data_IF_429368460828
#
_entry.id   IF_429368460828
#
_cell.length_a   1.000
_cell.length_b   1.000
_cell.length_c   1.000
_cell.angle_alpha   90.00
_cell.angle_beta   90.00
_cell.angle_gamma   90.00
#
_symmetry.space_group_name_H-M   'P 1'
#
loop_
_entity.id
_entity.type
_entity.pdbx_description
1 polymer ?
#
# COMPACT_ATOMS: atom_id res chain seq x y z
N UNK A 1 11.99 19.42 -30.54
CA UNK A 1 11.04 19.17 -29.45
C UNK A 1 10.44 17.67 -29.13
N UNK A 2 10.77 16.89 -29.70
CA UNK A 2 9.88 15.37 -29.48
C UNK A 2 11.44 14.87 -28.85
N UNK A 3 12.13 14.87 -28.68
CA UNK A 3 13.40 13.94 -27.53
C UNK A 3 12.61 15.11 -26.19
N UNK A 4 12.69 16.20 -26.41
CA UNK A 4 12.32 16.63 -24.92
C UNK A 4 10.96 15.96 -23.85
N UNK A 5 9.99 15.68 -25.14
CA UNK A 5 8.89 15.37 -24.35
C UNK A 5 8.78 13.68 -24.30
N UNK A 6 9.73 12.71 -25.04
CA UNK A 6 10.49 11.37 -24.51
C UNK A 6 10.94 11.46 -23.10
N UNK A 7 12.01 12.41 -22.60
CA UNK A 7 12.32 12.21 -21.36
C UNK A 7 11.57 12.88 -20.77
N UNK A 8 11.22 13.65 -20.67
CA UNK A 8 10.13 14.20 -19.63
C UNK A 8 8.84 13.22 -19.20
N UNK A 9 8.22 12.06 -20.22
CA UNK A 9 7.62 10.82 -20.14
C UNK A 9 8.48 9.87 -19.68
N UNK A 10 9.74 8.98 -19.42
CA UNK A 10 10.27 8.60 -19.04
C UNK A 10 10.84 9.07 -18.03
N UNK A 11 11.08 9.95 -17.35
CA UNK A 11 11.09 10.46 -16.03
C UNK A 11 10.08 10.59 -15.13
N UNK A 12 9.07 10.48 -15.66
CA UNK A 12 7.80 10.70 -14.96
C UNK A 12 7.24 9.19 -14.59
N UNK A 13 7.53 8.26 -15.65
CA UNK A 13 7.02 6.74 -15.50
C UNK A 13 7.87 6.33 -14.32
N UNK A 14 9.33 6.52 -14.44
CA UNK A 14 10.49 5.83 -13.39
C UNK A 14 9.93 6.65 -11.83
N UNK A 15 9.58 7.73 -11.94
CA UNK A 15 8.64 8.27 -10.72
C UNK A 15 7.82 7.66 -9.89
N UNK A 16 6.56 6.94 -11.30
CA UNK A 16 5.84 6.42 -10.47
C UNK A 16 5.92 4.76 -10.36
N UNK A 17 6.87 4.35 -10.87
CA UNK A 17 7.58 3.04 -10.29
C UNK A 17 7.76 2.66 -9.41
N UNK A 18 8.61 3.81 -9.04
CA UNK A 18 9.10 4.28 -7.70
C UNK A 18 7.74 4.22 -5.96
N UNK A 19 6.94 4.78 -6.81
CA UNK A 19 5.80 5.36 -5.75
C UNK A 19 4.96 4.15 -5.42
N UNK A 20 4.96 2.98 -7.30
CA UNK A 20 4.27 1.89 -6.51
C UNK A 20 4.83 0.91 -6.19
N UNK A 21 5.96 0.97 -6.15
CA UNK A 21 7.21 -0.23 -5.09
C UNK A 21 6.98 0.29 -3.53
N UNK A 22 7.35 1.64 -3.65
CA UNK A 22 6.66 2.34 -2.19
C UNK A 22 5.55 1.89 -1.66
N UNK A 23 4.25 2.16 -2.57
CA UNK A 23 2.95 1.35 -2.27
C UNK A 23 3.08 -0.42 -1.58
N UNK A 24 3.57 -0.76 -2.20
CA UNK A 24 3.81 -2.52 -1.59
C UNK A 24 4.76 -2.75 -0.70
N UNK A 25 5.92 -1.66 -0.48
CA UNK A 25 5.99 -2.22 0.53
C UNK A 25 5.13 -1.76 1.82
N UNK A 26 4.83 -0.34 2.27
CA UNK A 26 3.66 0.03 2.77
C UNK A 26 2.59 -1.04 2.85
N UNK A 27 2.19 -1.60 2.02
CA UNK A 27 1.28 -2.28 1.90
C UNK A 27 1.26 -3.99 2.46
N UNK A 28 2.94 -4.42 2.31
CA UNK A 28 3.17 -5.94 3.10
C UNK A 28 3.54 -5.42 4.39
N UNK A 29 4.05 -3.92 5.03
CA UNK A 29 4.52 -3.27 6.19
C UNK A 29 2.84 -3.10 7.37
N UNK A 30 1.65 -3.25 6.22
CA UNK A 30 0.53 -3.03 7.09
C UNK A 30 -0.32 -4.04 7.40
N UNK A 31 -0.03 -5.25 6.94
CA UNK A 31 -0.41 -6.39 6.81
C UNK A 31 0.46 -7.52 8.27
N UNK A 32 2.13 -7.17 7.80
CA UNK A 32 2.65 -7.25 9.00
C UNK A 32 2.31 -6.96 10.47
N UNK A 33 2.15 -5.97 10.89
CA UNK A 33 1.80 -5.13 12.22
C UNK A 33 0.11 -5.57 12.46
N UNK A 34 -0.69 -5.80 11.29
CA UNK A 34 -2.00 -6.59 11.40
C UNK A 34 -1.70 -7.78 12.01
N UNK A 35 -1.01 -8.49 11.18
CA UNK A 35 -1.02 -9.78 11.83
C UNK A 35 -0.38 -10.22 13.49
N UNK A 36 0.73 -9.15 13.71
CA UNK A 36 1.53 -8.97 14.94
C UNK A 36 0.44 -8.46 16.03
N UNK A 37 -0.14 -7.53 15.47
CA UNK A 37 -0.51 -6.96 17.14
C UNK A 37 -2.35 -7.67 17.11
N UNK A 38 -3.06 -8.52 16.00
CA UNK A 38 -3.96 -9.77 16.04
C UNK A 38 -3.33 -10.74 16.90
N UNK A 39 -2.20 -11.36 16.93
CA UNK A 39 -1.66 -12.28 17.89
C UNK A 39 -1.38 -12.20 19.12
N UNK A 40 -0.76 -10.82 19.55
CA UNK A 40 -0.53 -10.22 20.76
C UNK A 40 -1.46 -9.33 21.61
N UNK A 41 -2.60 -8.94 21.01
CA UNK A 41 -3.71 -8.16 21.76
C UNK A 41 -4.44 -8.29 20.50
N UNK A 42 -5.52 -9.69 20.87
CA UNK A 42 -6.57 -10.08 19.82
C UNK A 42 -7.81 -9.34 20.53
N UNK A 43 -7.94 -9.35 21.72
CA UNK A 43 -9.16 -8.55 21.89
C UNK A 43 -9.32 -7.17 21.99
N UNK A 44 -7.88 -6.21 22.35
CA UNK A 44 -7.88 -5.28 21.41
C UNK A 44 -8.40 -4.65 19.93
N UNK A 45 -7.67 -5.49 19.08
CA UNK A 45 -7.94 -5.30 17.96
C UNK A 45 -9.29 -6.00 17.02
N UNK A 46 -9.97 -7.21 17.75
CA UNK A 46 -10.90 -7.63 17.23
C UNK A 46 -12.27 -6.81 17.31
N UNK A 47 -12.34 -6.16 18.52
CA UNK A 47 -13.47 -5.38 18.67
C UNK A 47 -12.99 -4.21 17.52
N UNK A 48 -11.99 -3.26 17.21
CA UNK A 48 -12.15 -2.65 16.22
C UNK A 48 -11.70 -3.13 14.97
N UNK A 49 -11.53 -3.88 14.82
CA UNK A 49 -11.78 -4.91 13.44
C UNK A 49 -12.47 -6.02 13.05
N UNK A 50 -13.96 -5.74 13.51
CA UNK A 50 -14.89 -6.72 13.27
C UNK A 50 -15.69 -7.37 12.14
N UNK A 51 -15.30 -6.38 10.72
CA UNK A 51 -15.89 -6.82 9.43
C UNK A 51 -14.55 -7.37 8.93
N UNK A 52 -13.18 -7.38 9.51
CA UNK A 52 -12.21 -7.90 9.03
C UNK A 52 -11.65 -9.57 9.32
N UNK A 53 -12.78 -10.21 10.43
CA UNK A 53 -13.20 -10.82 11.51
C UNK A 53 -12.74 -12.37 10.50
N UNK A 54 -13.56 -12.65 9.83
CA UNK A 54 -13.23 -13.46 8.57
C UNK A 54 -12.31 -13.86 7.65
N UNK A 55 -11.63 -12.49 7.39
CA UNK A 55 -10.40 -12.28 6.59
C UNK A 55 -8.93 -12.65 7.43
N UNK A 56 -9.58 -12.08 8.88
CA UNK A 56 -8.25 -12.93 10.09
C UNK A 56 -7.68 -14.45 10.29
N UNK A 57 -9.03 -14.77 10.20
CA UNK A 57 -8.59 -15.86 11.13
C UNK A 57 -8.34 -17.21 9.77
N UNK A 58 -8.34 -16.85 8.71
CA UNK A 58 -7.41 -17.92 7.68
C UNK A 58 -6.13 -17.24 7.14
N UNK A 59 -4.73 -18.58 6.52
CA UNK A 59 -3.76 -17.88 6.06
C UNK A 59 -4.11 -17.36 4.68
N UNK A 60 -5.28 -17.98 3.65
CA UNK A 60 -5.33 -18.02 2.68
C UNK A 60 -5.80 -16.20 1.97
N UNK A 61 -6.83 -15.68 2.58
CA UNK A 61 -6.60 -14.51 2.44
C UNK A 61 -5.49 -13.00 2.69
N UNK A 62 -4.52 -13.62 3.24
CA UNK A 62 -3.25 -13.25 3.42
C UNK A 62 -2.47 -13.53 1.73
N UNK A 63 -2.47 -14.58 1.35
CA UNK A 63 -1.53 -14.36 -0.10
C UNK A 63 -2.16 -13.71 -0.80
N UNK A 64 -4.10 -14.14 -0.69
CA UNK A 64 -4.82 -13.07 -1.55
C UNK A 64 -4.54 -12.41 -1.90
N UNK A 65 -4.61 -11.27 -0.96
CA UNK A 65 -4.11 -9.50 -0.70
C UNK A 65 -3.09 -9.06 -0.90
N UNK A 66 -1.95 -9.83 -0.86
CA UNK A 66 -0.64 -9.47 -1.44
C UNK A 66 -0.72 -9.49 -2.80
N UNK A 67 -0.90 -11.43 -3.28
CA UNK A 67 -1.01 -11.18 -4.92
C UNK A 67 -1.96 -10.39 -5.38
N UNK A 68 -2.94 -10.24 -5.45
CA UNK A 68 -3.90 -9.37 -6.18
C UNK A 68 -3.58 -8.21 -6.08
N UNK A 69 -3.06 -7.21 -4.98
CA UNK A 69 -2.43 -5.92 -4.61
C UNK A 69 -1.16 -5.80 -5.94
N UNK A 70 -0.02 -6.95 -5.11
CA UNK A 70 0.49 -7.10 -6.53
C UNK A 70 0.31 -6.83 -7.88
N UNK A 71 -0.77 -7.95 -8.24
CA UNK A 71 -1.31 -7.24 -9.91
C UNK A 71 -1.68 -6.37 -10.22
N UNK A 72 -2.03 -5.54 -9.27
CA UNK A 72 -3.06 -4.35 -9.44
C UNK A 72 -1.65 -3.55 -9.84
N UNK A 73 -1.04 -3.29 -8.83
CA UNK A 73 0.71 -2.42 -9.43
C UNK A 73 1.22 -2.51 -10.47
N UNK A 74 1.55 -3.98 -10.76
CA UNK A 74 1.75 -4.32 -12.11
C UNK A 74 1.22 -4.05 -13.44
N UNK A 75 -0.18 -3.95 -13.61
CA UNK A 75 -1.09 -3.94 -14.16
C UNK A 75 -1.00 -2.32 -14.64
N UNK A 76 -1.15 -1.27 -13.08
CA UNK A 76 -0.88 -0.01 -13.05
C UNK A 76 0.17 0.68 -14.15
N UNK A 77 1.09 0.03 -13.34
CA UNK A 77 2.77 0.41 -14.62
C UNK A 77 2.53 0.01 -15.88
N UNK A 78 2.69 -1.33 -16.00
CA UNK A 78 2.05 -1.56 -17.32
C UNK A 78 1.01 -0.67 -18.24
N UNK A 79 0.05 -0.52 -17.67
CA UNK A 79 -1.16 0.61 -18.60
C UNK A 79 -0.34 2.18 -18.34
N UNK A 80 0.13 2.29 -17.75
CA UNK A 80 0.89 3.83 -17.85
C UNK A 80 1.76 3.80 -18.73
N UNK A 81 1.97 3.19 -19.12
CA UNK A 81 2.94 3.01 -20.71
C UNK A 81 2.71 4.00 -22.22
N UNK A 82 1.34 3.44 -21.96
CA UNK A 82 0.55 4.06 -23.19
C UNK A 82 -0.36 5.28 -22.85
N UNK A 83 -0.30 5.46 -21.76
CA UNK A 83 -0.88 6.84 -21.23
C UNK A 83 -0.31 8.38 -21.32
N UNK A 84 -1.03 9.31 -21.96
CA UNK A 84 -0.64 11.05 -22.16
C UNK A 84 0.07 11.36 -20.31
N UNK A 85 0.58 12.63 -20.79
CA UNK A 85 1.58 13.68 -19.61
C UNK A 85 0.42 13.77 -18.75
N UNK A 86 -0.74 14.60 -18.79
CA UNK A 86 -1.92 14.63 -18.74
C UNK A 86 -2.24 13.53 -17.13
N UNK A 87 -2.35 12.56 -17.78
CA UNK A 87 -2.88 11.30 -17.24
C UNK A 87 -1.76 10.34 -16.43
N UNK A 88 -0.45 10.47 -16.77
CA UNK A 88 0.93 10.11 -15.98
C UNK A 88 0.86 11.25 -14.75
N UNK A 89 0.50 12.70 -15.13
CA UNK A 89 0.74 13.35 -13.96
C UNK A 89 -0.45 12.94 -12.98
N UNK A 90 -1.98 13.15 -13.18
CA UNK A 90 -2.68 12.38 -12.41
C UNK A 90 -2.60 11.28 -11.80
N UNK A 91 -1.69 10.02 -12.57
CA UNK A 91 -1.50 8.89 -12.00
C UNK A 91 -0.45 8.82 -10.53
N UNK A 92 0.60 9.82 -10.95
CA UNK A 92 1.66 10.12 -9.84
C UNK A 92 0.70 10.83 -8.86
N UNK A 93 -0.01 12.00 -8.78
CA UNK A 93 -1.07 12.55 -8.26
C UNK A 93 -1.74 11.25 -6.68
N UNK A 94 -2.26 10.38 -7.83
CA UNK A 94 -3.16 9.14 -7.00
C UNK A 94 -1.60 8.25 -6.19
N UNK A 95 -1.01 8.35 -6.92
CA UNK A 95 0.62 7.67 -6.03
C UNK A 95 0.33 8.50 -4.67
N UNK A 96 0.98 9.69 -4.90
CA UNK A 96 0.65 10.11 -3.79
C UNK A 96 0.02 10.50 -2.75
N UNK A 97 -1.43 10.52 -2.84
CA UNK A 97 -2.48 10.20 -2.21
C UNK A 97 -2.34 8.62 -1.26
N UNK A 98 -2.22 8.06 -1.87
CA UNK A 98 -2.72 6.45 -1.89
C UNK A 98 -1.11 6.53 -0.78
N UNK A 99 -0.05 6.53 -1.05
CA UNK A 99 1.28 6.50 0.15
C UNK A 99 1.03 7.30 0.87
N UNK A 100 0.73 8.56 1.53
CA UNK A 100 -0.15 9.26 2.21
C UNK A 100 -1.12 8.38 3.27
N UNK A 101 -1.99 8.04 2.41
CA UNK A 101 -3.47 6.75 3.41
C UNK A 101 -2.27 5.88 3.77
N UNK A 102 -1.76 4.96 2.92
CA UNK A 102 -0.75 4.06 4.08
C UNK A 102 -0.07 4.61 5.08
N UNK A 103 0.63 5.34 4.86
CA UNK A 103 1.41 5.78 5.68
C UNK A 103 0.59 6.65 7.45
N UNK A 104 -0.14 6.74 7.29
CA UNK A 104 -1.35 7.16 8.09
C UNK A 104 -2.06 5.67 8.91
N UNK A 105 -2.37 4.82 7.97
CA UNK A 105 -2.24 3.32 8.54
C UNK A 105 -1.23 2.72 9.39
N UNK A 106 -0.21 2.66 9.04
CA UNK A 106 0.73 2.48 9.74
C UNK A 106 1.08 2.91 10.83
N UNK A 107 1.37 4.32 10.52
CA UNK A 107 1.91 4.83 11.94
C UNK A 107 0.56 4.73 13.29
N UNK A 108 -0.93 4.33 12.52
CA UNK A 108 -1.62 3.95 13.68
C UNK A 108 -1.40 2.82 14.16
N UNK A 109 -0.96 1.25 13.60
CA UNK A 109 -0.29 0.30 13.73
C UNK A 109 0.84 0.48 15.12
N UNK A 110 1.75 1.22 14.44
CA UNK A 110 2.77 1.89 15.65
C UNK A 110 2.62 2.43 16.76
N UNK A 111 1.38 3.47 16.81
CA UNK A 111 0.50 3.62 17.82
C UNK A 111 0.28 2.78 19.21
N UNK A 112 -0.80 1.60 18.00
CA UNK A 112 -1.63 0.26 18.97
C UNK A 112 -0.25 -0.48 19.04
N UNK A 113 0.98 -0.59 18.89
CA UNK A 113 2.29 -1.78 19.35
C UNK A 113 2.62 -1.00 20.32
N UNK A 114 2.68 0.35 20.62
CA UNK A 114 3.34 1.39 21.32
C UNK A 114 2.81 1.33 22.39
N UNK A 115 0.97 1.46 22.59
CA UNK A 115 0.41 1.44 23.54
C UNK A 115 0.58 -0.39 24.45
N UNK A 116 0.30 -0.94 23.20
CA UNK A 116 0.41 -2.55 23.96
C UNK A 116 2.03 -2.62 24.35
N UNK A 117 2.60 -2.12 24.10
CA UNK A 117 3.80 -2.51 24.81
C UNK A 117 4.12 -1.92 25.82
N UNK A 118 3.36 -0.46 26.06
CA UNK A 118 3.40 -0.13 27.71
C UNK A 118 2.37 -0.49 28.49
N UNK A 119 1.19 -1.36 28.50
CA UNK A 119 0.17 -1.96 28.54
C UNK A 119 0.29 -3.58 29.26
N UNK A 120 1.12 -4.18 28.46
CA UNK A 120 1.73 -5.48 28.87
C UNK A 120 2.99 -5.31 29.61
#
# INVERSE_FOLDING_TARGET
MKCAVIDIRGKSRKKLGNFLITLYILNLTDLFFTKFLLWKAPDLFREANSFMKLIINGIEPYFLKIGVFALVLIYWYWRSEKSNLTQMKRSIFVGKVLIGAYAIINIMHLINMIIYLKVS
#
